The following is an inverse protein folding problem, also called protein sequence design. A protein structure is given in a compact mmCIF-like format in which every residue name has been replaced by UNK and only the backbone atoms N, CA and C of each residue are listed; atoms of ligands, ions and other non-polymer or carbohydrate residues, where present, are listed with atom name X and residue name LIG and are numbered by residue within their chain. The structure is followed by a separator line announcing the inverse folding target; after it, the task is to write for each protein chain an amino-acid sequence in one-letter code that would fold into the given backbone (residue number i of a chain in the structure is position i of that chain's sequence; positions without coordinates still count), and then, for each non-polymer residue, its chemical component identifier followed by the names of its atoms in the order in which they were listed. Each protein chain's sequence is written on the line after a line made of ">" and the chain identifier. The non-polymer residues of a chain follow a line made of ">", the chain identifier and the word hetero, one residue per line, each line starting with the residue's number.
data_IF_790832641400
#
_entry.id   IF_790832641400
#
_cell.length_a   1.000
_cell.length_b   1.000
_cell.length_c   1.000
_cell.angle_alpha   90.00
_cell.angle_beta   90.00
_cell.angle_gamma   90.00
#
_symmetry.space_group_name_H-M   'P 1'
#
loop_
_entity.id
_entity.type
_entity.pdbx_description
1 polymer ?
#
# COMPACT_ATOMS: atom_id res chain seq x y z
N UNK A 1 -25.95 16.22 4.93
CA UNK A 1 -25.12 16.37 4.68
C UNK A 1 -24.37 14.82 4.00
N UNK A 2 -24.38 14.62 2.97
CA UNK A 2 -23.38 13.55 2.62
C UNK A 2 -22.25 13.49 2.79
N UNK A 3 -21.47 13.96 3.12
CA UNK A 3 -19.59 13.59 2.90
C UNK A 3 -19.81 12.97 1.99
N UNK A 4 -18.82 13.52 1.18
CA UNK A 4 -17.92 12.24 -0.22
C UNK A 4 -17.16 11.56 0.58
N UNK A 5 -17.64 10.21 1.56
CA UNK A 5 -17.15 9.05 1.48
C UNK A 5 -16.94 8.43 0.65
N UNK A 6 -16.75 8.27 -0.75
CA UNK A 6 -16.47 8.14 -2.16
C UNK A 6 -14.38 8.14 -1.86
N UNK A 7 -13.89 9.54 -1.42
CA UNK A 7 -12.54 9.59 -1.34
C UNK A 7 -12.02 8.44 -0.44
N UNK A 8 -12.87 8.20 0.43
CA UNK A 8 -12.25 6.67 1.19
C UNK A 8 -11.68 5.54 0.75
N UNK A 9 -12.47 4.97 -0.27
CA UNK A 9 -12.22 3.78 -0.76
C UNK A 9 -11.11 3.73 -2.01
N UNK A 10 -10.87 5.05 -2.92
CA UNK A 10 -9.52 5.15 -3.90
C UNK A 10 -8.31 3.67 -3.22
N UNK A 11 -8.20 3.86 -4.82
CA UNK A 11 -7.20 2.34 -4.84
C UNK A 11 -5.80 3.20 -5.16
N UNK A 12 -4.57 2.08 -5.21
CA UNK A 12 -3.75 2.76 -5.57
C UNK A 12 -3.30 2.74 -7.38
N UNK A 13 -4.16 1.67 -7.91
CA UNK A 13 -4.38 1.11 -9.42
C UNK A 13 -5.95 1.46 -9.37
N UNK A 14 -6.98 1.74 -10.00
CA UNK A 14 -6.28 2.64 -11.31
C UNK A 14 -6.32 4.69 -10.61
N UNK A 15 -6.61 4.82 -9.35
CA UNK A 15 -6.80 6.09 -8.65
C UNK A 15 -6.09 6.98 -8.67
N UNK A 16 -4.40 6.24 -8.36
CA UNK A 16 -2.92 7.31 -8.65
C UNK A 16 -2.04 7.00 -9.50
N UNK A 17 -2.43 5.91 -10.04
CA UNK A 17 -1.08 5.27 -11.21
C UNK A 17 -2.22 6.37 -12.68
N UNK A 18 -1.11 6.66 -13.34
CA UNK A 18 -1.18 7.11 -14.70
C UNK A 18 -0.93 6.11 -15.68
N UNK A 19 -1.89 5.12 -16.59
CA UNK A 19 -1.70 4.19 -17.30
C UNK A 19 -1.26 4.36 -18.62
N UNK A 20 -1.49 5.93 -19.06
CA UNK A 20 -1.32 6.59 -20.13
C UNK A 20 0.78 6.67 -20.06
N UNK A 21 1.40 7.02 -19.21
CA UNK A 21 2.37 6.83 -19.11
C UNK A 21 3.45 5.31 -18.48
N UNK A 22 5.11 5.39 -19.10
CA UNK A 22 5.64 4.34 -19.02
C UNK A 22 5.13 3.85 -17.19
N UNK A 23 5.15 2.60 -16.77
CA UNK A 23 5.34 1.84 -15.60
C UNK A 23 6.06 0.65 -16.01
N UNK A 24 6.83 0.38 -15.01
CA UNK A 24 7.33 -1.35 -14.66
C UNK A 24 6.25 -2.20 -13.73
N UNK A 25 6.46 -3.63 -14.21
CA UNK A 25 5.64 -4.34 -12.93
C UNK A 25 6.25 -5.25 -12.23
N UNK A 26 6.17 -4.95 -10.56
CA UNK A 26 6.54 -6.25 -9.80
C UNK A 26 6.19 -7.11 -9.18
N UNK A 27 6.46 -8.21 -9.16
CA UNK A 27 5.62 -9.65 -8.07
C UNK A 27 6.15 -9.41 -7.06
N UNK A 28 5.25 -8.51 -6.17
CA UNK A 28 5.50 -8.08 -5.03
C UNK A 28 5.60 -9.82 -3.77
N UNK A 29 6.07 -10.14 -2.79
CA UNK A 29 5.94 -11.30 -2.57
C UNK A 29 4.88 -11.15 -1.34
N UNK A 30 3.91 -11.86 -1.12
CA UNK A 30 2.73 -12.08 -0.38
C UNK A 30 3.44 -11.72 1.16
N UNK A 31 4.34 -12.35 1.29
CA UNK A 31 5.31 -12.30 2.86
C UNK A 31 6.27 -10.99 2.84
N UNK A 32 6.41 -11.09 4.34
CA UNK A 32 7.83 -10.18 4.22
C UNK A 32 7.77 -8.76 4.42
N UNK A 33 9.01 -8.25 5.50
CA UNK A 33 9.19 -6.56 5.18
C UNK A 33 9.60 -6.12 4.46
N UNK A 34 9.23 -5.40 3.51
CA UNK A 34 10.12 -4.34 3.04
C UNK A 34 10.80 -3.50 3.14
N UNK A 35 12.07 -3.17 2.89
CA UNK A 35 13.04 -2.65 3.38
C UNK A 35 13.99 -2.34 2.01
N UNK A 36 14.01 -0.47 1.93
CA UNK A 36 15.71 -0.12 0.77
C UNK A 36 16.06 -1.18 1.25
N UNK A 37 17.15 -1.24 -0.01
CA UNK A 37 18.93 -1.90 0.06
C UNK A 37 19.14 -1.64 -1.31
N UNK A 38 20.75 -1.56 -0.90
CA UNK A 38 21.85 -0.98 -2.07
C UNK A 38 23.06 -1.35 -1.51
N UNK A 39 23.65 -1.79 -2.44
CA UNK A 39 25.06 -2.41 -2.19
C UNK A 39 26.17 -2.17 -3.59
N UNK A 40 27.27 -2.31 -3.93
CA UNK A 40 28.03 -2.04 -4.80
C UNK A 40 27.54 -2.65 -5.93
N UNK A 41 26.96 -3.74 -6.21
CA UNK A 41 26.34 -4.59 -7.31
C UNK A 41 24.85 -4.32 -7.61
N UNK A 42 23.89 -3.80 -6.72
CA UNK A 42 22.48 -3.42 -6.80
C UNK A 42 22.29 -1.90 -6.29
N UNK A 43 22.32 -1.42 -7.18
CA UNK A 43 22.13 0.57 -6.77
C UNK A 43 20.84 1.01 -5.89
N UNK A 44 20.00 0.08 -6.64
CA UNK A 44 18.38 0.66 -6.23
C UNK A 44 18.02 -1.23 -6.21
N UNK A 45 16.94 -1.21 -5.03
CA UNK A 45 15.98 -2.38 -4.45
C UNK A 45 15.33 -2.19 -3.55
N UNK A 46 14.43 -3.20 -3.42
CA UNK A 46 13.45 -3.20 -2.00
C UNK A 46 13.78 -4.82 -1.86
N UNK A 47 14.67 -5.07 -0.58
CA UNK A 47 14.70 -6.64 0.09
C UNK A 47 13.66 -6.94 0.88
N UNK A 48 13.01 -8.39 1.04
CA UNK A 48 11.80 -8.77 1.58
C UNK A 48 12.41 -9.37 2.88
N UNK A 49 12.36 -8.98 3.76
CA UNK A 49 12.73 -9.74 5.33
C UNK A 49 11.59 -10.45 6.15
N UNK A 50 11.67 -11.82 5.83
CA UNK A 50 10.32 -12.76 7.10
C UNK A 50 11.66 -13.48 8.30
N UNK A 51 11.13 -12.93 9.64
CA UNK A 51 11.50 -13.23 10.96
C UNK A 51 12.53 -12.58 11.21
N UNK A 52 13.57 -12.60 11.96
CA UNK A 52 14.58 -12.01 12.29
C UNK A 52 16.12 -11.37 10.97
N UNK A 53 16.23 -12.30 10.00
CA UNK A 53 17.20 -11.99 9.28
C UNK A 53 17.05 -12.78 8.08
N UNK A 54 16.02 -13.54 7.78
CA UNK A 54 15.79 -13.66 6.01
C UNK A 54 15.19 -13.44 5.05
N UNK A 55 16.50 -12.71 4.11
CA UNK A 55 15.60 -12.85 3.18
C UNK A 55 15.21 -13.90 1.96
N UNK A 56 13.52 -13.16 1.72
CA UNK A 56 12.99 -14.49 1.03
C UNK A 56 13.08 -13.62 -0.36
N UNK A 57 12.84 -12.10 -0.67
CA UNK A 57 13.08 -11.61 -2.36
C UNK A 57 14.03 -10.20 -2.17
N UNK A 58 14.34 -10.09 -3.15
CA UNK A 58 14.80 -8.98 -3.72
C UNK A 58 14.40 -8.25 -4.80
N UNK A 59 13.49 -7.59 -5.25
CA UNK A 59 13.11 -6.37 -6.61
C UNK A 59 14.47 -5.71 -6.90
N UNK A 60 14.42 -5.60 -7.90
CA UNK A 60 15.68 -4.27 -8.52
C UNK A 60 14.94 -3.52 -9.27
N UNK A 61 14.72 -2.39 -8.71
CA UNK A 61 14.01 -0.70 -8.85
C UNK A 61 15.60 0.33 -10.00
N UNK A 62 14.63 0.81 -10.50
CA UNK A 62 15.40 1.62 -11.23
C UNK A 62 15.46 3.22 -10.84
N UNK A 63 15.02 3.50 -10.06
CA UNK A 63 15.45 4.73 -8.93
C UNK A 63 14.78 4.49 -7.46
N UNK A 64 15.71 5.44 -6.54
CA UNK A 64 15.72 5.16 -5.26
C UNK A 64 13.65 6.05 -4.34
N UNK A 65 13.50 6.48 -5.96
CA UNK A 65 11.94 7.09 -5.41
C UNK A 65 11.20 5.69 -5.83
N UNK A 66 11.35 4.78 -6.78
CA UNK A 66 10.60 3.62 -6.85
C UNK A 66 10.95 2.74 -5.41
N UNK A 67 11.87 2.57 -4.86
CA UNK A 67 12.07 1.66 -3.63
C UNK A 67 11.09 2.20 -2.57
N UNK A 68 11.14 3.43 -2.12
CA UNK A 68 10.08 3.80 -1.52
C UNK A 68 8.79 4.03 -1.91
N UNK A 69 8.45 4.37 -3.01
CA UNK A 69 6.88 3.78 -3.73
C UNK A 69 6.32 2.36 -3.25
N UNK A 70 7.18 1.34 -3.83
CA UNK A 70 6.83 0.04 -3.65
C UNK A 70 7.29 -0.35 -2.03
N UNK A 71 8.25 0.37 -0.94
CA UNK A 71 7.70 -0.04 0.23
C UNK A 71 6.46 0.69 0.79
N UNK A 72 5.85 1.89 0.53
CA UNK A 72 4.79 2.59 0.83
C UNK A 72 3.69 2.03 0.07
N UNK A 73 3.75 1.31 -0.67
CA UNK A 73 2.60 0.50 -1.26
C UNK A 73 2.33 -0.96 -0.84
N UNK A 74 3.45 -1.69 -0.24
CA UNK A 74 3.86 -2.82 0.66
C UNK A 74 3.17 -2.46 2.07
N UNK A 75 3.80 -1.67 2.36
CA UNK A 75 3.15 -0.89 4.32
C UNK A 75 1.56 -0.63 3.76
N UNK A 76 0.93 -0.19 3.28
CA UNK A 76 -0.15 -0.09 2.64
C UNK A 76 -1.14 -1.69 2.85
N UNK A 77 -0.36 -3.05 2.37
CA UNK A 77 -1.98 -3.75 2.43
C UNK A 77 -1.41 -4.34 1.19
N UNK A 78 -0.67 -3.60 -0.11
CA UNK A 78 -1.16 -4.18 -1.89
C UNK A 78 0.38 -5.01 -1.35
N UNK A 79 0.19 -6.52 -2.42
CA UNK A 79 0.90 -7.67 -2.74
C UNK A 79 0.09 -7.95 -4.02
N UNK A 80 1.42 -9.03 -4.70
CA UNK A 80 1.10 -9.82 -5.99
C UNK A 80 1.65 -8.77 -7.11
N UNK A 81 1.29 -9.14 -8.19
CA UNK A 81 1.25 -7.98 -9.19
C UNK A 81 1.18 -6.52 -8.93
N UNK A 82 2.04 -5.84 -9.17
CA UNK A 82 1.69 -4.30 -8.87
C UNK A 82 2.67 -3.41 -9.87
N UNK A 83 2.04 -2.65 -10.51
CA UNK A 83 2.31 -1.73 -11.21
C UNK A 83 3.30 -0.37 -10.53
N UNK A 84 4.11 0.05 -11.08
CA UNK A 84 4.71 1.21 -10.32
C UNK A 84 5.41 2.05 -11.93
N UNK A 85 5.25 3.42 -11.24
CA UNK A 85 5.40 4.37 -12.70
C UNK A 85 7.12 4.57 -12.88
N UNK A 86 7.50 4.29 -14.10
CA UNK A 86 8.99 4.11 -14.59
C UNK A 86 10.09 5.46 -14.03
N UNK A 87 8.97 6.74 -14.52
CA UNK A 87 9.73 7.74 -14.30
C UNK A 87 9.52 8.37 -12.88
N UNK A 88 11.16 9.12 -12.47
CA UNK A 88 10.96 9.48 -11.00
C UNK A 88 9.88 10.76 -10.98
N UNK A 89 9.69 11.38 -11.63
CA UNK A 89 8.87 12.86 -11.42
C UNK A 89 7.45 12.07 -10.95
N UNK A 90 7.07 11.14 -12.25
CA UNK A 90 5.68 10.28 -11.59
C UNK A 90 5.72 9.56 -10.46
N UNK A 91 7.01 8.67 -9.95
CA UNK A 91 6.65 8.31 -9.00
C UNK A 91 6.78 9.19 -7.83
N UNK A 92 7.56 10.32 -7.93
CA UNK A 92 7.28 11.01 -7.24
C UNK A 92 5.69 11.70 -6.62
N UNK A 93 5.14 12.07 -7.59
CA UNK A 93 4.12 12.65 -7.93
C UNK A 93 3.12 11.78 -7.25
N UNK A 94 3.07 10.37 -7.68
CA UNK A 94 2.47 9.06 -6.88
C UNK A 94 2.49 8.90 -5.58
N UNK A 95 3.98 8.88 -5.41
CA UNK A 95 4.34 8.54 -3.77
C UNK A 95 3.60 9.61 -2.85
N UNK A 96 4.02 10.79 -3.22
CA UNK A 96 3.39 12.23 -2.11
C UNK A 96 1.44 12.30 -2.03
N UNK A 97 0.78 11.80 -3.02
CA UNK A 97 -0.18 11.41 -3.04
C UNK A 97 -1.25 10.83 -2.60
N UNK A 98 -0.26 9.49 -2.81
CA UNK A 98 -0.44 8.31 -2.10
C UNK A 98 -0.10 8.03 -0.68
N UNK A 99 0.78 8.81 -0.22
CA UNK A 99 1.10 8.78 0.87
C UNK A 99 0.19 9.68 1.74
N UNK A 100 0.03 11.11 1.18
CA UNK A 100 -1.18 12.00 1.75
C UNK A 100 -2.91 11.10 1.76
N UNK A 101 -2.81 10.49 1.06
CA UNK A 101 -4.27 9.22 0.69
C UNK A 101 -4.39 8.50 1.99
N UNK A 102 -3.78 7.99 2.19
CA UNK A 102 -3.56 6.55 3.20
C UNK A 102 -3.80 7.69 4.45
N UNK A 103 -2.86 8.54 5.56
CA UNK A 103 -2.66 9.38 5.98
C UNK A 103 -4.16 10.11 6.23
N UNK A 104 -4.63 10.32 5.33
CA UNK A 104 -6.23 11.00 5.35
C UNK A 104 -7.10 9.86 5.65
N UNK A 105 -6.80 8.80 4.75
CA UNK A 105 -7.95 7.43 5.36
C UNK A 105 -7.48 6.87 6.80
N UNK A 106 -6.68 6.50 7.14
CA UNK A 106 -6.17 6.33 8.94
C UNK A 106 -6.86 7.39 9.58
N UNK A 107 -6.86 8.84 9.65
CA UNK A 107 -7.07 10.14 10.18
C UNK A 107 -8.90 9.64 10.52
N UNK A 108 -8.93 9.25 9.41
CA UNK A 108 -10.77 9.26 9.17
C UNK A 108 -11.31 7.40 9.55
N UNK A 109 -10.68 6.77 9.69
CA UNK A 109 -10.99 5.94 10.46
C UNK A 109 -11.04 5.81 11.61
N UNK A 110 -9.78 6.11 12.36
CA UNK A 110 -9.35 6.41 13.76
C UNK A 110 -10.65 7.24 14.47
N UNK A 111 -10.95 8.60 13.82
CA UNK A 111 -12.01 9.33 13.74
C UNK A 111 -13.31 8.77 14.73
N UNK A 112 -13.64 7.75 13.18
CA UNK A 112 -14.87 7.12 12.95
C UNK A 112 -14.83 6.06 14.48
N UNK A 113 -14.00 5.38 14.77
CA UNK A 113 -14.13 4.60 15.97
C UNK A 113 -14.30 5.06 17.03
N UNK A 114 -13.27 6.37 17.23
CA UNK A 114 -13.67 6.77 18.25
C UNK A 114 -14.97 7.85 18.82
N UNK A 115 -15.43 8.21 17.14
CA UNK A 115 -17.04 8.58 17.81
C UNK A 115 -18.08 7.37 17.97
N UNK A 116 -17.44 6.34 17.79
CA UNK A 116 -18.55 5.16 18.60
C UNK A 116 -17.83 4.65 19.87
N UNK A 117 -17.09 4.57 20.34
CA UNK A 117 -16.29 3.85 21.52
C UNK A 117 -15.45 4.66 22.20
N UNK A 118 -15.69 4.93 23.46
CA UNK A 118 -15.05 5.64 24.27
C UNK A 118 -13.09 4.76 24.76
N UNK A 119 -13.82 3.61 24.85
CA UNK A 119 -12.99 2.50 25.38
C UNK A 119 -11.92 1.95 24.07
N UNK A 120 -10.31 2.23 24.65
CA UNK A 120 -9.33 2.77 24.10
C UNK A 120 -9.06 0.96 23.20
N UNK A 121 -8.76 0.12 23.96
CA UNK A 121 -8.74 -1.05 24.20
C UNK A 121 -9.51 -1.72 22.98
N UNK A 122 -11.54 -1.70 22.99
CA UNK A 122 -11.94 -1.47 22.18
C UNK A 122 -11.91 -0.84 20.59
N UNK A 123 -11.14 0.28 20.58
CA UNK A 123 -10.94 1.08 19.53
C UNK A 123 -10.04 -0.02 18.70
N UNK A 124 -8.95 -0.11 19.29
CA UNK A 124 -7.68 -1.17 18.78
C UNK A 124 -8.18 -2.03 17.79
N UNK A 125 -9.04 -3.11 18.72
CA UNK A 125 -9.81 -4.32 18.35
C UNK A 125 -10.69 -3.93 16.91
N UNK A 126 -11.21 -2.56 16.85
CA UNK A 126 -12.02 -2.37 15.83
C UNK A 126 -11.46 -1.79 15.02
N UNK A 127 -10.27 -1.04 14.74
CA UNK A 127 -8.91 -0.76 13.57
C UNK A 127 -9.06 -1.69 12.96
N UNK A 128 -7.91 -2.73 13.63
CA UNK A 128 -7.47 -3.76 13.42
C UNK A 128 -8.03 -4.63 12.25
N UNK A 129 -9.48 -4.57 13.36
CA UNK A 129 -10.61 -6.01 12.51
C UNK A 129 -11.02 -4.99 10.81
N UNK A 130 -11.02 -3.86 11.11
CA UNK A 130 -11.49 -2.64 10.07
C UNK A 130 -10.45 -2.27 8.96
N UNK A 131 -8.93 -2.45 9.00
CA UNK A 131 -7.99 -1.98 8.57
C UNK A 131 -8.15 -2.83 7.08
N UNK A 132 -7.69 -4.30 7.20
CA UNK A 132 -7.92 -5.25 6.11
C UNK A 132 -8.70 -5.28 5.39
N UNK A 133 -10.36 -5.14 6.03
CA UNK A 133 -11.23 -4.76 5.19
C UNK A 133 -11.45 -3.40 4.02
N UNK A 134 -10.87 -2.41 4.26
CA UNK A 134 -11.03 -1.17 3.54
C UNK A 134 -9.88 -1.14 2.63
N UNK A 135 -8.56 -1.49 3.30
CA UNK A 135 -7.86 -2.06 1.76
C UNK A 135 -7.88 -3.25 0.80
N UNK A 136 -8.75 -4.04 0.98
CA UNK A 136 -9.16 -5.30 0.17
C UNK A 136 -10.18 -5.19 -0.44
N UNK A 137 -11.15 -3.96 -0.17
CA UNK A 137 -12.05 -3.37 -1.21
C UNK A 137 -12.97 -3.86 -1.40
N UNK A 138 -14.36 -4.42 -0.31
CA UNK A 138 -15.14 -5.53 -1.30
C UNK A 138 -14.48 -6.54 -2.02
N UNK A 139 -13.72 -7.59 -1.81
CA UNK A 139 -13.71 -9.18 -2.15
C UNK A 139 -15.32 -9.66 -1.73
N UNK A 140 -16.09 -8.98 -2.37
CA UNK A 140 -17.71 -10.14 -2.23
C UNK A 140 -16.87 -11.05 -3.45
N UNK A 141 -16.65 -12.08 -3.08
CA UNK A 141 -16.37 -13.59 -3.63
C UNK A 141 -17.78 -13.81 -3.81
N UNK A 142 -18.38 -13.60 -5.54
CA UNK A 142 -19.18 -14.34 -5.57
C UNK A 142 -18.78 -16.03 -6.00
N UNK A 143 -19.35 -16.77 -4.63
CA UNK A 143 -19.34 -17.79 -4.93
C UNK A 143 -20.37 -18.28 -6.43
N UNK A 144 -19.80 -18.97 -7.38
CA UNK A 144 -20.34 -19.41 -8.37
C UNK A 144 -20.22 -21.18 -7.89
N UNK A 145 -22.02 -21.47 -7.43
CA UNK A 145 -21.75 -22.44 -7.54
C UNK A 145 -23.21 -22.85 -8.97
N UNK A 146 -22.96 -24.08 -9.21
CA UNK A 146 -23.47 -25.31 -9.16
C UNK A 146 -22.47 -26.35 -9.26
#
# INVERSE_FOLDING_TARGET
>A
MAEDHGEFLRRYDPDFLDKMRPFDTYEIPVEGVPVPYRDMFVPHSVRFIKGKKTQIALLRTQSPVQDDLIVLICRSGLRGLVRIPHEEDECRRVLGAYESFIGKRETLLQRLIEERSADEDLQRMIYDALLPLVLSGRREEKKQDP
#
